data_IF_449879588642
#
_entry.id   IF_449879588642
#
_cell.length_a   1.000
_cell.length_b   1.000
_cell.length_c   1.000
_cell.angle_alpha   90.00
_cell.angle_beta   90.00
_cell.angle_gamma   90.00
#
_symmetry.space_group_name_H-M   'P 1'
#
loop_
_entity.id
_entity.type
_entity.pdbx_description
1 polymer ?
#
# COMPACT_ATOMS: atom_id res chain seq x y z
N UNK A 1 86.35 -49.57 5.87
CA UNK A 1 85.16 -48.83 4.99
C UNK A 1 83.71 -49.72 4.48
N UNK A 2 83.94 -51.00 4.93
CA UNK A 2 82.70 -51.60 4.62
C UNK A 2 81.67 -51.97 5.98
N UNK A 3 82.37 -51.76 6.70
CA UNK A 3 81.50 -51.70 8.35
C UNK A 3 80.59 -50.08 8.22
N UNK A 4 80.88 -49.76 7.99
CA UNK A 4 80.23 -48.14 8.05
C UNK A 4 78.91 -48.22 6.65
N UNK A 5 78.95 -48.81 5.90
CA UNK A 5 78.12 -48.73 4.63
C UNK A 5 76.71 -49.72 5.46
N UNK A 6 77.04 -50.82 5.61
CA UNK A 6 76.21 -51.61 6.11
C UNK A 6 75.33 -51.19 7.56
N UNK A 7 75.74 -50.04 8.19
CA UNK A 7 74.99 -49.22 9.48
C UNK A 7 74.21 -48.02 8.74
N UNK A 8 74.70 -47.78 7.65
CA UNK A 8 73.65 -46.40 6.92
C UNK A 8 72.71 -47.52 6.24
N UNK A 9 73.02 -48.52 5.91
CA UNK A 9 71.57 -49.37 5.18
C UNK A 9 70.70 -50.04 5.87
N UNK A 10 71.21 -50.12 7.57
CA UNK A 10 70.57 -50.63 8.11
C UNK A 10 69.52 -49.34 8.88
N UNK A 11 70.08 -48.52 8.97
CA UNK A 11 69.40 -47.13 9.40
C UNK A 11 68.25 -46.37 8.52
N UNK A 12 68.42 -47.19 6.68
CA UNK A 12 67.66 -46.36 5.97
C UNK A 12 66.08 -47.40 5.91
N UNK A 13 66.58 -48.24 6.43
CA UNK A 13 65.33 -49.79 6.60
C UNK A 13 64.80 -49.26 7.39
N UNK A 14 64.89 -48.57 8.60
CA UNK A 14 64.10 -48.49 9.83
C UNK A 14 63.02 -47.11 9.37
N UNK A 15 63.15 -46.61 9.03
CA UNK A 15 62.28 -45.71 8.49
C UNK A 15 61.23 -45.81 7.23
N UNK A 16 60.62 -46.73 6.63
CA UNK A 16 59.56 -47.07 6.11
C UNK A 16 58.87 -48.29 7.56
N UNK A 17 58.32 -47.46 8.44
CA UNK A 17 56.79 -47.96 8.90
C UNK A 17 55.56 -47.89 8.23
N UNK A 18 55.21 -49.10 7.63
CA UNK A 18 53.91 -48.59 6.77
C UNK A 18 52.78 -48.53 7.56
N UNK A 19 52.63 -47.50 8.17
CA UNK A 19 51.82 -46.95 8.75
C UNK A 19 50.65 -47.35 8.29
N UNK A 20 49.80 -48.79 8.43
CA UNK A 20 49.02 -49.55 8.48
C UNK A 20 47.60 -49.15 8.98
N UNK A 21 47.31 -47.94 8.47
CA UNK A 21 46.03 -47.31 8.92
C UNK A 21 44.55 -48.48 8.33
N UNK A 22 44.18 -49.50 8.94
CA UNK A 22 43.34 -50.43 8.72
C UNK A 22 42.37 -49.82 7.43
N UNK A 23 41.88 -50.13 6.39
CA UNK A 23 41.33 -50.10 5.41
C UNK A 23 39.71 -49.58 5.70
N UNK A 24 39.03 -50.14 7.04
CA UNK A 24 37.94 -49.48 7.61
C UNK A 24 37.92 -48.36 8.27
N UNK A 25 39.22 -47.84 8.70
CA UNK A 25 39.30 -46.40 9.14
C UNK A 25 39.83 -45.71 8.41
N UNK A 26 40.38 -46.08 7.59
CA UNK A 26 40.60 -45.33 6.36
C UNK A 26 38.98 -44.87 5.42
N UNK A 27 38.39 -45.70 5.13
CA UNK A 27 37.26 -45.76 4.70
C UNK A 27 35.76 -44.83 5.43
N UNK A 28 36.47 -45.13 6.69
CA UNK A 28 35.34 -44.25 7.79
C UNK A 28 35.60 -43.08 7.83
N UNK A 29 37.25 -42.52 7.50
CA UNK A 29 37.53 -40.89 7.85
C UNK A 29 37.19 -40.51 6.45
N UNK A 30 37.33 -41.01 5.03
CA UNK A 30 36.54 -40.75 4.12
C UNK A 30 35.09 -40.48 3.85
N UNK A 31 34.32 -41.57 4.53
CA UNK A 31 33.30 -41.00 4.64
C UNK A 31 32.45 -39.90 5.03
N UNK A 32 32.93 -39.41 6.72
CA UNK A 32 33.31 -38.61 7.51
C UNK A 32 33.80 -37.55 6.65
N UNK A 33 34.60 -37.24 5.70
CA UNK A 33 35.12 -35.85 4.93
C UNK A 33 34.38 -35.82 4.21
N UNK A 34 33.23 -37.13 3.20
CA UNK A 34 32.08 -36.64 2.40
C UNK A 34 31.68 -35.60 3.28
N UNK A 35 31.19 -36.52 4.09
CA UNK A 35 29.46 -36.13 4.82
C UNK A 35 29.87 -34.55 5.33
N UNK A 36 31.43 -34.09 5.94
CA UNK A 36 31.48 -32.65 6.12
C UNK A 36 31.68 -31.60 4.68
N UNK A 37 31.76 -32.33 3.31
CA UNK A 37 32.34 -31.11 2.18
C UNK A 37 30.80 -31.37 2.23
N UNK A 38 29.47 -31.79 2.56
CA UNK A 38 27.96 -31.66 2.08
C UNK A 38 27.61 -30.81 3.36
N UNK A 39 27.98 -31.25 4.42
CA UNK A 39 27.86 -29.95 5.26
C UNK A 39 28.08 -28.69 5.05
N UNK A 40 29.51 -28.47 4.79
CA UNK A 40 30.28 -27.23 4.20
C UNK A 40 29.62 -26.40 3.17
N UNK A 41 29.07 -27.21 2.16
CA UNK A 41 28.33 -26.85 0.83
C UNK A 41 27.15 -26.06 1.76
N UNK A 42 26.37 -27.06 2.17
CA UNK A 42 25.02 -27.05 2.15
C UNK A 42 24.87 -25.16 2.92
N UNK A 43 25.89 -25.11 4.20
CA UNK A 43 26.63 -23.96 4.83
C UNK A 43 26.52 -22.86 3.63
N UNK A 44 27.07 -23.26 2.85
CA UNK A 44 27.81 -22.10 2.06
C UNK A 44 26.77 -21.86 1.31
N UNK A 45 25.84 -22.72 0.51
CA UNK A 45 24.49 -22.22 0.08
C UNK A 45 23.81 -21.55 0.35
N UNK A 46 23.61 -21.90 2.06
CA UNK A 46 22.27 -21.31 2.57
C UNK A 46 22.96 -20.02 3.63
N UNK A 47 24.58 -19.64 3.80
CA UNK A 47 24.92 -18.02 3.55
C UNK A 47 25.09 -17.07 2.60
N UNK A 48 24.71 -17.78 1.27
CA UNK A 48 24.64 -16.96 -0.07
C UNK A 48 23.23 -16.76 -0.14
N UNK A 49 22.23 -17.65 0.78
CA UNK A 49 20.61 -17.62 0.27
C UNK A 49 20.59 -16.21 1.60
N UNK A 50 21.02 -16.74 2.93
CA UNK A 50 20.63 -15.56 3.88
C UNK A 50 21.38 -14.20 3.03
N UNK A 51 22.63 -14.09 2.57
CA UNK A 51 23.05 -12.73 2.16
C UNK A 51 21.95 -11.78 1.24
N UNK A 52 21.95 -12.89 -0.07
CA UNK A 52 20.51 -12.68 -0.59
C UNK A 52 19.10 -11.67 -0.21
N UNK A 53 18.90 -12.42 1.05
CA UNK A 53 17.86 -12.02 1.69
C UNK A 53 18.08 -10.60 2.42
N UNK A 54 19.12 -11.05 3.05
CA UNK A 54 19.77 -9.27 3.77
C UNK A 54 19.85 -8.42 2.94
N UNK A 55 20.54 -8.44 1.17
CA UNK A 55 20.73 -7.43 0.58
C UNK A 55 19.07 -7.14 0.16
N UNK A 56 18.13 -7.55 -0.27
CA UNK A 56 16.68 -7.54 -0.58
C UNK A 56 16.05 -6.78 0.58
N UNK A 57 16.26 -7.12 1.98
CA UNK A 57 15.49 -6.28 2.85
C UNK A 57 15.94 -5.13 3.89
N UNK A 58 17.19 -5.02 2.84
CA UNK A 58 18.14 -3.73 3.00
C UNK A 58 17.93 -2.56 2.01
N UNK A 59 17.40 -2.99 0.62
CA UNK A 59 17.14 -2.59 -0.33
C UNK A 59 15.27 -2.45 0.13
N UNK A 60 14.43 -3.08 0.44
CA UNK A 60 13.11 -2.72 0.81
C UNK A 60 12.61 -1.45 1.87
N UNK A 61 14.08 -1.93 3.07
CA UNK A 61 14.11 -0.76 4.12
C UNK A 61 14.84 0.90 3.62
N UNK A 62 15.83 0.63 2.32
CA UNK A 62 16.14 2.34 1.53
C UNK A 62 14.85 2.60 0.99
N UNK A 63 14.27 1.89 0.19
CA UNK A 63 12.85 2.36 0.12
C UNK A 63 12.28 2.84 0.64
N UNK A 64 11.49 2.00 2.03
CA UNK A 64 10.91 2.35 2.65
C UNK A 64 11.24 3.83 3.25
N UNK A 65 12.46 3.78 3.60
CA UNK A 65 13.25 5.03 4.60
C UNK A 65 13.08 6.46 3.46
N UNK A 66 13.45 6.31 2.11
CA UNK A 66 12.99 7.57 1.07
C UNK A 66 12.10 7.84 0.95
N UNK A 67 10.66 6.56 1.09
CA UNK A 67 9.50 7.52 1.14
C UNK A 67 8.75 7.90 2.16
N UNK A 68 9.34 7.39 3.55
CA UNK A 68 8.81 8.27 5.13
C UNK A 68 9.30 9.54 4.78
N UNK A 69 10.99 9.41 4.33
CA UNK A 69 11.44 10.78 4.30
C UNK A 69 10.78 12.03 3.44
N UNK A 70 10.10 11.37 2.11
CA UNK A 70 9.49 12.65 1.06
C UNK A 70 7.99 12.63 1.91
N UNK A 71 7.13 11.60 2.66
CA UNK A 71 6.25 12.00 3.45
C UNK A 71 6.13 13.26 4.33
N UNK A 72 7.53 12.94 4.85
CA UNK A 72 7.73 13.94 6.16
C UNK A 72 8.19 15.22 5.43
N UNK A 73 8.73 15.29 4.54
CA UNK A 73 9.08 16.55 3.82
C UNK A 73 7.38 17.17 3.10
N UNK A 74 6.86 16.48 2.43
CA UNK A 74 5.40 16.91 2.13
C UNK A 74 4.53 17.38 3.41
N UNK A 75 4.82 16.45 4.50
CA UNK A 75 4.09 17.01 5.73
C UNK A 75 4.14 18.12 5.92
N UNK A 76 5.87 18.65 6.44
CA UNK A 76 6.55 19.92 6.91
C UNK A 76 6.14 21.20 6.02
N UNK A 77 6.09 20.74 4.63
CA UNK A 77 5.43 21.56 3.27
C UNK A 77 3.65 22.13 3.61
N UNK A 78 3.01 21.13 4.29
CA UNK A 78 1.65 21.47 4.25
C UNK A 78 1.59 22.27 5.60
N UNK A 79 2.33 21.87 6.79
CA UNK A 79 2.44 22.35 7.61
C UNK A 79 2.60 24.18 7.81
N UNK A 80 3.57 24.14 7.01
CA UNK A 80 3.92 25.63 6.54
C UNK A 80 3.05 26.83 5.24
N UNK A 81 2.08 25.71 4.27
CA UNK A 81 0.99 26.67 3.81
C UNK A 81 -0.16 26.44 5.08
N UNK A 82 -0.42 25.92 6.03
CA UNK A 82 -1.10 26.05 7.01
C UNK A 82 -1.28 27.26 7.92
N UNK A 83 -0.14 27.54 8.03
CA UNK A 83 0.26 28.27 9.14
C UNK A 83 0.64 29.76 8.19
N UNK A 84 0.98 29.75 6.92
CA UNK A 84 1.07 30.79 6.29
C UNK A 84 -0.15 31.06 5.87
N UNK A 85 -1.61 30.29 5.58
CA UNK A 85 -3.14 30.73 5.77
C UNK A 85 -3.57 30.90 7.01
N UNK A 86 -3.01 30.68 7.86
CA UNK A 86 -3.51 31.12 9.34
C UNK A 86 -2.89 32.87 9.62
N UNK A 87 -2.08 32.86 9.30
CA UNK A 87 -1.01 34.02 9.58
C UNK A 87 -2.18 35.43 8.40
N UNK A 88 -2.33 34.96 7.35
CA UNK A 88 -3.45 35.54 6.13
C UNK A 88 -4.16 35.94 7.02
N UNK A 89 -4.88 34.75 7.44
CA UNK A 89 -6.84 35.30 8.36
C UNK A 89 -6.34 36.40 9.06
N UNK A 90 -4.81 35.93 10.12
CA UNK A 90 -4.66 37.40 11.13
C UNK A 90 -4.75 38.84 10.79
N UNK A 91 -4.04 38.51 9.40
CA UNK A 91 -3.61 40.05 9.31
C UNK A 91 -4.76 40.77 8.47
N UNK A 92 -5.20 39.85 7.58
CA UNK A 92 -7.00 40.26 7.48
C UNK A 92 -8.03 40.46 8.42
N UNK A 93 -7.83 40.17 9.42
CA UNK A 93 -8.90 40.00 10.63
C UNK A 93 -8.61 41.28 11.25
N UNK A 94 -6.79 41.88 11.46
CA UNK A 94 -6.09 42.90 12.35
C UNK A 94 -6.85 44.19 10.91
N UNK A 95 -6.93 44.23 9.34
CA UNK A 95 -7.16 45.27 8.75
C UNK A 95 -8.78 45.18 8.99
N UNK A 96 -9.47 44.20 9.01
CA UNK A 96 -11.00 44.35 9.06
C UNK A 96 -10.99 45.12 10.52
N UNK A 97 -10.42 44.65 11.62
CA UNK A 97 -10.72 46.16 13.13
C UNK A 97 -10.01 46.92 12.94
N UNK A 98 -9.16 47.54 12.10
CA UNK A 98 -8.89 48.85 11.75
C UNK A 98 -9.70 49.48 10.53
N UNK A 99 -10.06 48.81 9.31
CA UNK A 99 -10.96 49.88 8.84
C UNK A 99 -12.40 50.07 9.42
N UNK A 100 -12.81 49.14 10.84
CA UNK A 100 -13.93 49.11 11.40
C UNK A 100 -13.38 50.46 12.54
N UNK A 101 -12.24 50.13 12.90
CA UNK A 101 -11.77 51.78 13.78
C UNK A 101 -12.00 53.24 13.32
N UNK A 102 -11.61 53.05 12.03
CA UNK A 102 -11.48 53.98 10.63
C UNK A 102 -12.33 54.69 10.60
N UNK A 103 -13.97 53.65 10.22
CA UNK A 103 -14.89 53.95 10.34
C UNK A 103 -15.78 54.45 11.42
N UNK A 104 -15.42 53.95 12.64
CA UNK A 104 -16.29 54.72 13.60
C UNK A 104 -15.43 56.07 14.18
N UNK A 105 -14.37 56.72 13.36
CA UNK A 105 -13.71 57.38 13.53
C UNK A 105 -14.39 58.33 12.63
N UNK A 106 -14.61 57.81 11.11
CA UNK A 106 -15.77 58.58 10.16
C UNK A 106 -17.08 58.92 10.08
N UNK A 107 -17.46 58.39 11.16
CA UNK A 107 -18.89 57.76 11.63
C UNK A 107 -19.70 59.54 11.17
N UNK A 108 -19.60 59.86 10.24
CA UNK A 108 -20.89 61.04 9.88
C UNK A 108 -21.59 60.84 8.40
N UNK A 109 -20.74 60.10 8.06
CA UNK A 109 -21.32 59.68 6.39
C UNK A 109 -21.49 58.31 6.18
N UNK A 110 -23.34 58.05 6.01
CA UNK A 110 -23.48 57.08 5.16
C UNK A 110 -24.13 55.83 6.19
N UNK A 111 -24.72 55.50 7.04
CA UNK A 111 -25.60 54.78 7.95
C UNK A 111 -25.59 53.85 6.93
N UNK A 112 -25.87 53.60 5.30
CA UNK A 112 -26.58 52.52 5.28
C UNK A 112 -25.19 51.77 4.06
N UNK A 113 -24.11 52.65 3.99
CA UNK A 113 -22.79 51.94 4.01
C UNK A 113 -22.11 50.97 4.64
N UNK A 114 -22.65 51.70 5.93
CA UNK A 114 -21.95 50.88 6.99
C UNK A 114 -22.69 49.72 6.94
N UNK A 115 -23.92 49.29 7.38
CA UNK A 115 -24.96 48.38 7.10
C UNK A 115 -24.80 47.16 6.27
N UNK A 116 -24.11 48.06 4.83
CA UNK A 116 -23.77 46.85 3.66
C UNK A 116 -22.47 46.12 4.26
N UNK A 117 -21.20 47.49 4.80
CA UNK A 117 -19.94 46.67 5.06
C UNK A 117 -20.18 45.71 6.36
N UNK A 118 -21.17 45.82 7.48
CA UNK A 118 -21.47 45.05 8.34
C UNK A 118 -22.18 43.51 7.59
N UNK A 119 -23.22 43.03 6.86
CA UNK A 119 -23.46 42.67 5.86
C UNK A 119 -22.39 41.33 6.00
N UNK A 120 -21.22 42.21 4.97
CA UNK A 120 -20.26 41.94 4.32
C UNK A 120 -19.17 41.41 4.89
N UNK A 121 -19.20 41.77 6.23
CA UNK A 121 -18.42 41.55 7.19
C UNK A 121 -18.58 40.14 7.62
N UNK A 122 -19.92 39.99 8.11
CA UNK A 122 -20.41 39.03 8.97
C UNK A 122 -20.54 37.48 7.50
N UNK A 123 -20.20 38.00 6.40
CA UNK A 123 -21.00 36.65 5.42
C UNK A 123 -19.31 36.52 5.02
N UNK A 124 -18.13 37.04 5.02
CA UNK A 124 -16.69 36.81 5.39
C UNK A 124 -16.65 35.93 6.92
N UNK A 125 -17.12 36.23 7.89
CA UNK A 125 -16.90 35.70 9.18
C UNK A 125 -17.68 33.98 9.08
N UNK A 126 -19.03 34.16 8.55
CA UNK A 126 -19.63 32.64 8.33
C UNK A 126 -18.82 32.10 6.75
N UNK A 127 -17.84 32.38 6.27
CA UNK A 127 -17.20 31.92 5.20
C UNK A 127 -15.84 31.19 5.84
N UNK A 128 -15.55 32.08 6.33
CA UNK A 128 -13.78 31.85 7.52
C UNK A 128 -14.54 31.16 8.42
N UNK A 129 -15.77 30.18 8.85
CA UNK A 129 -15.58 29.26 9.77
C UNK A 129 -16.36 28.43 9.02
N UNK A 130 -16.64 28.20 7.87
CA UNK A 130 -16.98 27.18 6.96
C UNK A 130 -15.71 26.74 6.14
N UNK A 131 -14.71 27.43 6.09
CA UNK A 131 -13.22 27.07 4.98
C UNK A 131 -12.52 25.85 6.83
N UNK A 132 -12.73 26.84 8.05
CA UNK A 132 -12.21 26.03 8.57
C UNK A 132 -12.90 24.59 9.29
N UNK A 133 -14.25 24.53 9.19
CA UNK A 133 -14.64 23.17 9.47
C UNK A 133 -14.53 22.17 7.77
N UNK A 134 -14.80 22.75 7.08
CA UNK A 134 -14.02 22.03 5.83
C UNK A 134 -12.55 21.51 5.77
N UNK A 135 -11.97 22.22 6.41
CA UNK A 135 -10.36 21.89 6.79
C UNK A 135 -10.03 20.90 7.86
N UNK A 136 -10.38 21.09 8.76
CA UNK A 136 -10.76 20.00 9.86
C UNK A 136 -11.50 18.40 9.43
N UNK A 137 -12.08 18.73 8.52
CA UNK A 137 -13.21 17.36 8.40
C UNK A 137 -12.19 16.92 7.18
N UNK A 138 -11.09 17.74 6.38
CA UNK A 138 -10.69 16.61 5.69
C UNK A 138 -9.28 16.35 6.38
N UNK A 139 -8.74 16.71 7.11
CA UNK A 139 -7.79 16.40 8.19
C UNK A 139 -8.33 14.97 9.07
N UNK A 140 -9.44 15.04 9.34
CA UNK A 140 -9.97 13.63 9.87
C UNK A 140 -10.33 13.20 8.89
N UNK A 141 -10.50 12.57 7.59
CA UNK A 141 -10.70 12.20 6.61
C UNK A 141 -9.56 11.42 5.97
N UNK A 142 -8.67 12.49 5.97
CA UNK A 142 -7.11 11.95 6.10
C UNK A 142 -6.27 11.10 6.93
N UNK A 143 -6.63 11.03 8.34
CA UNK A 143 -6.59 10.66 9.27
C UNK A 143 -6.95 8.68 9.59
N UNK A 144 -8.48 8.91 9.19
CA UNK A 144 -9.09 7.83 8.93
C UNK A 144 -8.56 6.85 7.87
N UNK A 145 -8.63 7.82 6.87
CA UNK A 145 -7.90 6.57 5.43
C UNK A 145 -6.05 6.40 5.68
N UNK A 146 -5.48 6.91 6.63
CA UNK A 146 -4.11 6.56 7.00
C UNK A 146 -4.28 4.97 7.99
N UNK A 147 -5.14 5.39 8.87
CA UNK A 147 -5.24 4.52 10.08
C UNK A 147 -6.11 3.33 9.19
N UNK A 148 -6.81 3.20 7.87
CA UNK A 148 -7.29 2.20 7.69
C UNK A 148 -6.18 1.65 6.97
N UNK A 149 -5.86 2.31 6.01
CA UNK A 149 -4.00 1.98 5.37
C UNK A 149 -2.95 0.58 5.86
N UNK A 150 -3.21 1.53 7.69
CA UNK A 150 -2.24 0.74 8.33
C UNK A 150 -2.63 -0.30 8.80
N UNK A 151 -3.96 -0.62 9.08
CA UNK A 151 -4.76 -1.43 9.71
C UNK A 151 -4.76 -2.77 8.61
N UNK A 152 -5.31 -2.67 7.38
CA UNK A 152 -4.98 -3.16 6.00
C UNK A 152 -3.96 -3.80 6.05
N UNK A 153 -2.49 -2.82 5.78
CA UNK A 153 -0.89 -3.75 5.78
C UNK A 153 -0.87 -4.48 7.13
N UNK A 154 -0.93 -3.58 8.29
CA UNK A 154 -0.60 -5.06 9.20
C UNK A 154 -1.31 -6.38 9.18
N UNK A 155 -3.22 -6.50 8.52
CA UNK A 155 -3.76 -7.56 8.65
C UNK A 155 -3.24 -8.18 7.45
N UNK A 156 -2.67 -7.85 6.69
CA UNK A 156 -2.29 -8.90 5.56
C UNK A 156 -0.97 -8.63 5.24
N UNK A 157 -0.17 -8.63 6.44
CA UNK A 157 1.15 -8.57 6.41
C UNK A 157 1.74 -10.14 6.02
N UNK A 158 0.50 -11.44 6.00
CA UNK A 158 1.24 -13.11 5.71
C UNK A 158 1.06 -13.09 4.46
N UNK A 159 0.78 -12.08 3.74
CA UNK A 159 0.78 -12.48 2.13
C UNK A 159 1.47 -11.79 1.26
N UNK A 160 1.49 -12.23 0.42
CA UNK A 160 2.87 -12.14 -0.48
C UNK A 160 2.64 -10.53 -1.31
N UNK A 161 3.60 -9.55 -1.34
CA UNK A 161 3.69 -8.04 -1.71
C UNK A 161 3.45 -7.68 -2.81
N UNK A 162 3.79 -9.08 -3.97
CA UNK A 162 3.12 -9.34 -5.66
C UNK A 162 1.86 -9.31 -5.42
N UNK A 163 1.28 -10.03 -4.63
CA UNK A 163 -0.34 -10.39 -5.22
C UNK A 163 -0.95 -9.21 -4.09
N UNK A 164 -1.05 -8.79 -3.03
CA UNK A 164 -1.43 -7.25 -2.44
C UNK A 164 -0.81 -6.19 -2.17
N UNK A 165 -1.28 -5.44 -3.30
CA UNK A 165 -1.06 -3.55 -3.29
C UNK A 165 -1.90 -3.00 -2.28
N UNK A 166 -1.55 -2.08 -1.05
CA UNK A 166 -2.06 -0.76 -0.44
C UNK A 166 -1.66 0.35 -0.44
N UNK A 167 -2.28 1.50 -0.76
CA UNK A 167 -2.00 2.71 -1.39
C UNK A 167 -3.21 3.62 -0.96
N UNK A 168 -2.44 4.62 -0.65
CA UNK A 168 -3.49 6.08 -0.17
C UNK A 168 -3.40 7.04 -1.33
N UNK A 169 -4.53 7.09 -2.33
CA UNK A 169 -4.17 8.55 -3.57
C UNK A 169 -5.65 9.15 -3.34
N UNK A 170 -5.18 10.36 -3.09
CA UNK A 170 -6.15 11.19 -3.70
C UNK A 170 -7.43 11.11 -2.21
N UNK A 171 -6.72 10.76 -0.90
CA UNK A 171 -8.30 10.64 0.33
C UNK A 171 -8.87 9.36 -0.23
N UNK A 172 -8.15 8.66 -0.75
CA UNK A 172 -8.87 7.31 -1.18
C UNK A 172 -7.93 5.96 -1.21
N UNK A 173 -8.63 5.30 0.02
CA UNK A 173 -7.20 3.65 -0.18
C UNK A 173 -7.85 2.85 -0.98
N UNK A 174 -6.95 2.15 -1.61
CA UNK A 174 -6.65 1.24 -2.75
C UNK A 174 -6.40 0.02 -2.41
N UNK A 175 -6.57 -0.92 -2.11
CA UNK A 175 -6.50 -2.45 -2.05
C UNK A 175 -6.39 -3.48 -3.47
N UNK A 176 -5.35 -3.43 -4.11
CA UNK A 176 -5.18 -4.08 -5.67
C UNK A 176 -4.81 -5.65 -5.25
N UNK A 177 -5.37 -6.50 -5.89
CA UNK A 177 -5.67 -7.67 -5.55
C UNK A 177 -5.32 -8.52 -6.94
N UNK A 178 -3.80 -9.08 -7.21
CA UNK A 178 -3.55 -9.90 -7.95
C UNK A 178 -4.90 -11.21 -9.11
N UNK A 179 -4.88 -11.30 -10.09
CA UNK A 179 -5.93 -12.06 -10.55
C UNK A 179 -5.62 -13.46 -10.43
N UNK A 180 -4.29 -13.99 -10.62
CA UNK A 180 -3.85 -15.26 -10.09
C UNK A 180 -3.99 -15.87 -8.32
N UNK A 181 -4.37 -14.81 -7.53
CA UNK A 181 -4.80 -14.97 -6.43
C UNK A 181 -5.82 -15.09 -6.39
N UNK A 182 -6.72 -14.17 -7.05
CA UNK A 182 -8.20 -14.07 -6.76
C UNK A 182 -9.06 -15.65 -7.57
N UNK A 183 -8.51 -15.43 -9.06
CA UNK A 183 -9.40 -16.31 -9.47
C UNK A 183 -8.35 -17.47 -10.23
N UNK A 184 -8.95 -18.60 -11.13
CA UNK A 184 -8.52 -19.13 -12.45
C UNK A 184 -8.33 -18.58 -13.60
N UNK A 185 -7.46 -18.69 -14.37
CA UNK A 185 -7.14 -18.11 -15.16
C UNK A 185 -8.62 -18.16 -16.37
N UNK A 186 -8.98 -17.03 -16.92
CA UNK A 186 -10.30 -17.13 -17.33
C UNK A 186 -11.73 -17.19 -16.82
N UNK A 187 -11.31 -17.08 -16.09
CA UNK A 187 -12.52 -17.58 -14.55
C UNK A 187 -13.08 -16.17 -14.02
N UNK A 188 -14.03 -16.36 -13.42
CA UNK A 188 -14.68 -15.53 -11.88
C UNK A 188 -14.91 -15.83 -11.10
N UNK A 189 -14.69 -17.25 -10.97
CA UNK A 189 -14.83 -18.13 -9.44
C UNK A 189 -13.92 -17.76 -8.79
N UNK A 190 -14.47 -17.27 -7.32
CA UNK A 190 -12.90 -16.97 -6.70
C UNK A 190 -12.79 -17.41 -6.02
N UNK A 191 -10.97 -18.14 -6.08
CA UNK A 191 -10.31 -19.07 -5.35
C UNK A 191 -10.70 -18.88 -4.11
N UNK A 192 -10.34 -20.59 -3.60
CA UNK A 192 -10.77 -20.67 -1.93
C UNK A 192 -9.42 -20.21 -0.63
N UNK A 193 -8.37 -19.90 -1.34
CA UNK A 193 -7.40 -19.10 -0.78
C UNK A 193 -7.37 -17.72 -0.86
N UNK A 194 -8.17 -16.97 -1.74
CA UNK A 194 -8.33 -15.80 -1.92
C UNK A 194 -9.47 -14.95 -0.54
N UNK A 195 -10.34 -16.08 -0.31
CA UNK A 195 -11.03 -15.82 0.63
C UNK A 195 -11.11 -15.66 1.78
N UNK A 196 -9.58 -16.12 2.46
CA UNK A 196 -9.08 -15.44 4.02
C UNK A 196 -8.38 -14.05 3.39
N UNK A 197 -8.11 -13.45 2.58
CA UNK A 197 -8.19 -11.97 2.25
C UNK A 197 -8.94 -11.01 2.58
N UNK A 198 -10.47 -11.73 1.73
CA UNK A 198 -11.90 -11.06 1.25
C UNK A 198 -12.09 -10.75 2.73
N UNK A 199 -12.01 -12.35 3.75
CA UNK A 199 -12.59 -12.03 5.03
C UNK A 199 -11.75 -11.13 5.65
N UNK A 200 -10.43 -10.54 5.72
CA UNK A 200 -9.99 -9.89 6.44
C UNK A 200 -10.03 -8.57 6.12
N UNK A 201 -10.20 -8.25 4.57
CA UNK A 201 -10.31 -6.72 4.31
C UNK A 201 -12.10 -6.67 4.67
N UNK A 202 -12.95 -7.62 4.40
CA UNK A 202 -14.36 -7.79 4.87
C UNK A 202 -14.31 -7.33 6.27
N UNK A 203 -13.97 -7.55 7.52
CA UNK A 203 -13.87 -7.49 8.72
C UNK A 203 -13.08 -5.61 9.24
N UNK A 204 -11.46 -5.73 8.38
CA UNK A 204 -12.09 -3.76 8.65
C UNK A 204 -12.66 -2.85 8.20
N UNK A 205 -13.29 -3.42 6.61
CA UNK A 205 -14.52 -2.38 6.17
C UNK A 205 -16.04 -2.40 7.46
N UNK A 206 -16.47 -3.62 7.53
CA UNK A 206 -17.50 -3.78 8.42
C UNK A 206 -17.30 -2.85 10.01
N UNK A 207 -16.32 -2.41 10.21
CA UNK A 207 -15.89 -1.83 11.07
C UNK A 207 -15.92 -0.39 10.92
N UNK A 208 -16.17 -0.37 9.93
CA UNK A 208 -16.12 1.62 8.80
C UNK A 208 -17.48 2.06 8.52
N UNK A 209 -18.50 1.65 9.20
CA UNK A 209 -19.49 1.59 8.43
C UNK A 209 -20.38 2.91 7.72
N UNK A 210 -19.49 4.15 7.61
CA UNK A 210 -19.26 5.17 7.41
C UNK A 210 -18.60 5.36 5.89
N UNK A 211 -18.11 4.29 5.13
CA UNK A 211 -17.15 3.81 3.84
C UNK A 211 -17.79 3.23 2.74
N UNK A 212 -18.00 3.59 1.72
CA UNK A 212 -18.50 3.07 0.63
C UNK A 212 -17.22 2.28 -0.02
N UNK A 213 -18.17 1.20 -0.88
CA UNK A 213 -16.58 -0.09 -1.46
C UNK A 213 -17.23 0.50 -2.97
N UNK A 214 -16.12 0.31 -3.92
CA UNK A 214 -16.58 0.04 -5.27
C UNK A 214 -15.11 -0.75 -5.63
N UNK A 215 -15.41 -1.64 -6.14
CA UNK A 215 -14.60 -2.85 -6.49
C UNK A 215 -14.89 -2.68 -8.16
N UNK A 216 -13.74 -2.88 -8.20
CA UNK A 216 -13.18 -2.18 -9.82
C UNK A 216 -12.24 -3.48 -10.57
N UNK A 217 -12.88 -4.15 -11.25
CA UNK A 217 -11.83 -5.42 -12.49
C UNK A 217 -11.60 -5.23 -13.34
N UNK A 218 -10.16 -5.02 -13.74
CA UNK A 218 -9.03 -4.94 -15.02
C UNK A 218 -8.34 -5.88 -15.31
N UNK A 219 -8.56 -6.35 -16.68
CA UNK A 219 -7.43 -6.89 -17.40
C UNK A 219 -6.26 -6.20 -18.19
N UNK A 220 -5.62 -7.31 -18.61
CA UNK A 220 -4.51 -7.03 -19.92
C UNK A 220 -5.38 -6.63 -21.03
N UNK A 221 -4.33 -6.46 -22.24
CA UNK A 221 -5.10 -6.47 -23.51
C UNK A 221 -5.36 -7.38 -24.32
N UNK A 222 -5.02 -8.91 -23.46
CA UNK A 222 -5.30 -10.00 -24.24
C UNK A 222 -6.65 -10.41 -24.51
N UNK A 223 -7.36 -10.43 -26.01
CA UNK A 223 -8.44 -10.68 -25.59
C UNK A 223 -9.08 -12.33 -25.42
N UNK A 224 -10.37 -11.90 -25.02
CA UNK A 224 -11.09 -12.78 -24.22
C UNK A 224 -12.13 -13.27 -25.08
N UNK A 225 -12.85 -14.60 -25.51
CA UNK A 225 -14.32 -14.67 -25.87
C UNK A 225 -14.66 -15.80 -25.51
N UNK A 226 -15.41 -16.50 -24.97
CA UNK A 226 -16.05 -17.60 -24.59
C UNK A 226 -17.36 -17.91 -24.45
N UNK A 227 -18.05 -18.82 -24.05
CA UNK A 227 -19.56 -19.06 -23.62
C UNK A 227 -20.25 -17.73 -23.09
N UNK A 228 -19.14 -17.93 -22.27
CA UNK A 228 -19.39 -16.78 -20.78
C UNK A 228 -19.01 -15.44 -20.78
N UNK A 229 -18.14 -14.85 -21.73
CA UNK A 229 -17.48 -13.69 -21.72
C UNK A 229 -17.73 -13.56 -23.22
N UNK A 230 -18.45 -12.39 -23.40
CA UNK A 230 -17.83 -11.75 -25.00
C UNK A 230 -16.78 -10.97 -25.03
N UNK A 231 -16.25 -10.51 -24.56
CA UNK A 231 -15.25 -9.85 -24.40
C UNK A 231 -14.27 -9.30 -22.81
N UNK A 232 -13.24 -8.17 -23.09
CA UNK A 232 -12.43 -8.07 -21.56
C UNK A 232 -13.51 -7.40 -20.22
N UNK A 233 -14.64 -6.34 -21.02
CA UNK A 233 -15.32 -5.93 -20.37
C UNK A 233 -16.23 -6.81 -19.41
N UNK A 234 -16.88 -7.93 -20.33
CA UNK A 234 -18.04 -9.01 -19.37
C UNK A 234 -16.97 -9.79 -18.32
N UNK A 235 -15.98 -9.93 -18.61
CA UNK A 235 -14.77 -10.49 -18.21
C UNK A 235 -14.04 -9.63 -16.54
N UNK A 236 -14.00 -8.61 -16.80
CA UNK A 236 -13.85 -7.99 -15.53
C UNK A 236 -14.76 -7.22 -14.50
N UNK A 237 -15.96 -6.97 -15.38
CA UNK A 237 -17.46 -7.19 -14.43
C UNK A 237 -17.60 -8.07 -13.76
N UNK A 238 -17.52 -9.23 -14.03
CA UNK A 238 -17.99 -10.20 -13.60
C UNK A 238 -17.41 -10.90 -12.36
N UNK A 239 -15.81 -10.50 -12.94
CA UNK A 239 -15.18 -10.59 -11.56
C UNK A 239 -15.53 -9.66 -10.18
N UNK A 240 -15.15 -8.32 -10.63
CA UNK A 240 -15.94 -7.40 -9.60
C UNK A 240 -16.50 -8.24 -9.07
N UNK A 241 -17.52 -8.44 -9.65
CA UNK A 241 -19.48 -9.07 -9.21
C UNK A 241 -19.54 -10.44 -8.00
N UNK A 242 -18.34 -10.83 -8.41
CA UNK A 242 -17.78 -12.21 -7.77
C UNK A 242 -17.19 -12.02 -6.54
N UNK A 243 -15.98 -10.87 -6.60
CA UNK A 243 -15.36 -10.51 -5.26
C UNK A 243 -16.86 -9.88 -4.27
N UNK A 244 -17.59 -8.90 -4.82
CA UNK A 244 -19.15 -7.88 -4.15
C UNK A 244 -19.76 -9.19 -3.86
N UNK A 245 -20.11 -10.21 -4.19
CA UNK A 245 -20.86 -11.21 -4.02
C UNK A 245 -20.48 -11.77 -2.61
N UNK A 246 -19.22 -12.46 -3.01
CA UNK A 246 -18.38 -12.92 -1.88
C UNK A 246 -18.35 -12.04 -0.21
N UNK A 247 -18.16 -10.47 -0.41
CA UNK A 247 -17.99 -9.65 0.45
C UNK A 247 -19.53 -9.96 1.31
N UNK A 248 -20.55 -9.53 0.61
CA UNK A 248 -22.08 -9.82 0.55
C UNK A 248 -22.16 -11.07 1.55
N UNK A 249 -22.52 -11.94 1.04
CA UNK A 249 -22.46 -13.43 1.28
C UNK A 249 -21.87 -14.08 2.60
N UNK A 250 -20.53 -14.28 2.38
CA UNK A 250 -19.80 -15.33 3.30
C UNK A 250 -19.76 -13.89 4.21
N UNK A 251 -19.16 -12.47 4.23
CA UNK A 251 -18.87 -12.11 4.75
C UNK A 251 -19.38 -10.67 5.56
N UNK A 252 -20.81 -10.66 5.49
CA UNK A 252 -22.14 -10.26 5.56
C UNK A 252 -21.39 -8.16 5.19
N UNK A 253 -20.37 -8.07 4.66
CA UNK A 253 -21.01 -6.52 4.05
C UNK A 253 -22.11 -5.96 3.03
N UNK A 254 -22.54 -5.45 4.12
CA UNK A 254 -23.73 -4.19 3.84
C UNK A 254 -23.39 -4.17 2.05
N UNK A 255 -24.60 -4.84 0.99
CA UNK A 255 -24.78 -4.21 -0.34
C UNK A 255 -25.13 -3.22 -0.64
N UNK A 256 -26.14 -2.28 0.03
CA UNK A 256 -26.27 -0.85 -0.14
C UNK A 256 -24.43 0.25 -0.12
N UNK A 257 -24.04 -0.50 0.40
CA UNK A 257 -21.85 0.45 0.52
C UNK A 257 -21.28 -0.31 -0.90
N UNK A 258 -21.98 -1.16 -1.50
CA UNK A 258 -21.12 -1.54 -2.41
C UNK A 258 -21.29 -1.49 -3.95
N UNK A 259 -20.65 -1.13 -4.71
CA UNK A 259 -20.58 -0.88 -6.55
C UNK A 259 -19.44 -1.96 -6.62
N UNK A 260 -20.27 -2.81 -7.86
CA UNK A 260 -18.95 -3.72 -8.96
C UNK A 260 -19.29 -2.67 -10.25
N UNK A 261 -17.66 -2.34 -10.52
CA UNK A 261 -17.26 -2.12 -11.90
C UNK A 261 -16.42 -2.95 -12.46
N UNK A 262 -16.59 -2.73 -14.09
CA UNK A 262 -15.45 -3.17 -14.79
C UNK A 262 -14.68 -2.28 -15.37
N UNK A 263 -13.42 -2.43 -15.84
CA UNK A 263 -12.09 -1.21 -16.42
C UNK A 263 -11.99 -2.17 -17.62
N UNK A 264 -12.10 -3.01 -17.92
CA UNK A 264 -11.76 -3.84 -19.04
C UNK A 264 -9.92 -3.79 -19.01
N UNK A 265 -9.23 -3.45 -20.14
CA UNK A 265 -7.79 -3.04 -20.44
C UNK A 265 -7.49 -1.69 -20.45
N UNK A 266 -8.48 -0.70 -19.88
CA UNK A 266 -8.37 0.79 -20.52
C UNK A 266 -7.65 1.57 -19.57
N UNK A 267 -7.32 1.03 -18.62
CA UNK A 267 -6.62 1.62 -17.27
C UNK A 267 -5.72 0.75 -17.07
N UNK A 268 -4.21 0.65 -17.71
CA UNK A 268 -3.64 -0.05 -17.07
C UNK A 268 -2.31 0.56 -16.33
N UNK A 269 -1.79 -0.39 -15.44
CA UNK A 269 -1.03 0.10 -14.40
C UNK A 269 0.33 -0.22 -14.69
N UNK A 270 0.71 -1.07 -15.72
CA UNK A 270 2.22 -0.77 -16.31
C UNK A 270 1.69 -1.67 -17.85
N UNK A 271 3.24 -1.42 -18.59
CA UNK A 271 3.06 -2.17 -19.84
C UNK A 271 2.30 -3.13 -20.57
N UNK A 272 1.36 -3.56 -21.45
CA UNK A 272 1.04 -4.83 -21.83
C UNK A 272 1.92 -5.39 -22.66
N UNK A 273 3.38 -4.51 -23.05
CA UNK A 273 4.41 -5.34 -24.20
C UNK A 273 5.11 -6.89 -23.52
N UNK A 274 5.28 -7.04 -22.27
CA UNK A 274 5.67 -7.96 -21.53
C UNK A 274 4.52 -8.69 -20.30
N UNK A 275 5.16 -9.99 -20.39
CA UNK A 275 4.31 -10.78 -18.99
C UNK A 275 4.22 -10.04 -18.03
N UNK A 276 4.68 -9.81 -17.11
CA UNK A 276 5.00 -9.24 -15.81
C UNK A 276 4.35 -8.37 -16.04
N UNK A 277 4.18 -6.94 -17.04
CA UNK A 277 3.27 -5.83 -16.81
C UNK A 277 1.64 -6.19 -17.23
N UNK A 278 1.99 -7.65 -18.19
CA UNK A 278 0.29 -8.04 -17.74
C UNK A 278 -0.28 -8.46 -16.62
N UNK A 279 0.46 -9.17 -16.48
CA UNK A 279 0.50 -10.02 -15.11
C UNK A 279 -0.58 -8.68 -13.95
N UNK A 280 0.36 -7.69 -13.52
CA UNK A 280 -0.09 -6.40 -12.58
C UNK A 280 -1.03 -5.86 -13.29
N UNK A 281 -1.65 -5.76 -14.91
CA UNK A 281 -2.49 -5.04 -14.79
C UNK A 281 -4.12 -6.17 -14.85
N UNK A 282 -3.78 -7.32 -14.71
CA UNK A 282 -4.50 -8.72 -14.23
C UNK A 282 -4.67 -8.44 -12.81
N UNK A 283 -5.81 -7.84 -12.45
CA UNK A 283 -5.99 -7.26 -11.18
C UNK A 283 -7.35 -6.90 -10.57
N UNK A 284 -7.86 -7.22 -9.44
CA UNK A 284 -9.26 -6.15 -8.75
C UNK A 284 -8.53 -5.48 -7.99
N UNK A 285 -8.97 -4.42 -7.80
CA UNK A 285 -8.88 -3.11 -6.84
C UNK A 285 -10.28 -2.76 -6.21
N UNK A 286 -9.92 -3.50 -4.78
CA UNK A 286 -11.18 -2.87 -3.74
C UNK A 286 -10.32 -1.33 -2.75
N UNK A 287 -11.58 -0.24 -3.71
CA UNK A 287 -11.21 1.13 -3.60
C UNK A 287 -12.54 1.01 -2.52
N UNK A 288 -11.88 1.88 -1.31
CA UNK A 288 -12.82 2.17 0.06
C UNK A 288 -13.20 4.00 -0.33
N UNK A 289 -14.07 3.93 -0.53
CA UNK A 289 -14.50 5.67 -0.32
C UNK A 289 -15.22 5.67 0.97
N UNK A 290 -15.37 7.46 0.70
CA UNK A 290 -15.89 8.20 2.32
C UNK A 290 -16.93 8.34 1.49
N UNK A 291 -18.45 8.39 2.20
CA UNK A 291 -19.36 8.85 1.70
C UNK A 291 -19.90 10.33 1.08
N UNK A 292 -19.97 10.21 0.20
CA UNK A 292 -19.93 11.54 -0.43
C UNK A 292 -21.16 12.63 0.23
N UNK A 293 -22.24 11.80 0.80
CA UNK A 293 -23.52 12.81 0.85
C UNK A 293 -22.94 13.52 2.29
N UNK A 294 -21.68 13.76 3.12
CA UNK A 294 -21.67 14.22 4.50
C UNK A 294 -20.39 15.22 3.37
N UNK A 295 -20.12 14.43 2.14
CA UNK A 295 -19.20 16.36 1.96
C UNK A 295 -20.24 17.24 0.84
N UNK A 296 -21.16 16.31 0.20
CA UNK A 296 -22.42 17.62 -0.45
C UNK A 296 -23.53 18.21 1.06
N UNK A 297 -23.40 17.64 1.78
CA UNK A 297 -24.06 18.18 3.07
C UNK A 297 -23.26 20.06 3.67
N UNK A 298 -21.85 19.45 3.37
CA UNK A 298 -20.68 20.41 3.81
C UNK A 298 -20.59 21.21 2.41
N UNK A 299 -20.82 21.12 1.66
CA UNK A 299 -21.18 22.07 0.17
C UNK A 299 -22.32 22.75 0.22
N UNK A 300 -23.65 22.15 0.94
CA UNK A 300 -25.12 22.59 1.45
C UNK A 300 -24.70 24.21 1.67
N UNK A 301 -24.13 25.59 1.40
CA UNK A 301 -23.92 26.83 1.56
C UNK A 301 -25.32 26.83 2.81
N UNK A 302 -25.02 27.46 3.78
CA UNK A 302 -25.99 27.93 4.91
C UNK A 302 -27.10 28.72 4.13
N UNK A 303 -27.69 28.96 3.93
CA UNK A 303 -28.91 29.41 3.50
C UNK A 303 -28.38 30.68 3.53
N UNK A 304 -28.35 31.88 2.08
CA UNK A 304 -27.95 32.94 2.42
C UNK A 304 -29.34 33.58 2.73
N UNK A 305 -29.09 34.37 3.51
CA UNK A 305 -31.04 35.45 4.12
C UNK A 305 -31.08 35.97 2.91
N UNK A 306 -32.31 35.89 2.56
CA UNK A 306 -32.53 37.01 1.31
C UNK A 306 -33.18 38.03 1.37
#
# INVERSE_FOLDING_TARGET
MKTLNILFLAIGMMLIIPSCVSKKKLNEANAALEAHKSLLSRCEERTKDLEAQLLEANRKLEMANANLKKANDDLIGNNARVKSLEDQIVVLKSSQSNLLDQLNTASVLNKAGAESIKKSLEAINMQSGYIQELTKTMQYKDSVNLALALNLKKSLKDFDDKDISIEVKKGVVYISLSDNMLFKSGSAVINPAAEKVLEKIASIVNDQAQLDILVEGHTDNVPISTDCYVDNWDLSTKRATSVVRTLQTKFKVDPSRMTAGGRSEFTPKSSNSNAAGRAENRRTEIIVLPKLDQFFKLLEAPNAPK
#
